data_IF_221493512757
#
_entry.id   IF_221493512757
#
_cell.length_a   1.000
_cell.length_b   1.000
_cell.length_c   1.000
_cell.angle_alpha   90.00
_cell.angle_beta   90.00
_cell.angle_gamma   90.00
#
_symmetry.space_group_name_H-M   'P 1'
#
loop_
_entity.id
_entity.type
_entity.pdbx_description
1 polymer ?
#
# COMPACT_ATOMS: atom_id res chain seq x y z
N UNK A 1 21.27 0.98 -4.32
CA UNK A 1 20.44 2.32 -4.21
C UNK A 1 20.20 2.35 -2.24
N UNK A 2 20.97 3.38 -2.00
CA UNK A 2 20.32 3.87 -0.17
C UNK A 2 18.71 4.59 -0.26
N UNK A 3 17.81 3.65 0.07
CA UNK A 3 17.01 4.14 0.21
C UNK A 3 16.73 6.06 1.42
N UNK A 4 16.06 6.64 0.57
CA UNK A 4 16.46 7.81 1.46
C UNK A 4 15.85 7.47 2.50
N UNK A 5 16.32 9.04 3.56
CA UNK A 5 15.98 8.27 5.11
C UNK A 5 14.15 8.61 5.45
N UNK A 6 14.02 9.90 4.60
CA UNK A 6 12.12 10.37 4.69
C UNK A 6 11.59 8.82 4.20
N UNK A 7 12.13 7.86 3.61
CA UNK A 7 10.94 6.77 3.66
C UNK A 7 11.58 5.70 4.00
N UNK A 8 12.11 5.64 4.64
CA UNK A 8 12.60 4.51 5.97
C UNK A 8 10.89 3.52 6.42
N UNK A 9 10.11 4.32 7.11
CA UNK A 9 9.36 3.50 7.66
C UNK A 9 8.22 3.05 7.03
N UNK A 10 7.69 4.34 5.24
CA UNK A 10 6.79 3.80 4.36
C UNK A 10 7.68 2.63 3.51
N UNK A 11 8.99 2.40 3.10
CA UNK A 11 9.80 1.35 2.73
C UNK A 11 9.27 0.07 3.86
N UNK A 12 9.47 0.09 4.98
CA UNK A 12 8.82 -1.48 6.02
C UNK A 12 7.70 -1.36 6.18
N UNK A 13 6.59 -0.37 5.83
CA UNK A 13 5.33 -0.89 5.49
C UNK A 13 5.09 -1.61 3.85
N UNK A 14 6.05 -0.93 3.23
CA UNK A 14 6.00 -1.58 2.26
C UNK A 14 6.00 -3.39 1.86
N UNK A 15 7.33 -3.50 2.54
CA UNK A 15 7.11 -4.92 2.91
C UNK A 15 6.19 -5.44 3.48
N UNK A 16 5.90 -5.19 4.57
CA UNK A 16 4.60 -5.82 4.88
C UNK A 16 3.41 -6.03 3.95
N UNK A 17 3.14 -4.99 3.41
CA UNK A 17 1.80 -5.35 1.95
C UNK A 17 2.53 -5.86 0.65
N UNK A 18 3.87 -6.13 0.72
CA UNK A 18 4.45 -7.37 -0.14
C UNK A 18 4.14 -8.47 0.27
N UNK A 19 4.71 -8.69 1.45
CA UNK A 19 4.43 -10.09 2.59
C UNK A 19 2.71 -10.34 2.60
N UNK A 20 2.03 -9.78 2.69
CA UNK A 20 0.80 -9.72 2.79
C UNK A 20 -0.25 -10.00 1.02
N UNK A 21 0.60 -9.73 0.22
CA UNK A 21 0.30 -9.48 -0.88
C UNK A 21 0.71 -11.05 -1.24
N UNK A 22 1.75 -11.56 -1.29
CA UNK A 22 2.82 -12.61 -1.37
C UNK A 22 1.52 -14.03 -0.61
N UNK A 23 1.22 -13.63 0.31
CA UNK A 23 0.49 -14.42 1.25
C UNK A 23 -1.29 -14.99 0.61
N UNK A 24 -1.36 -13.75 -0.20
CA UNK A 24 -2.87 -13.37 -0.68
C UNK A 24 -2.87 -14.69 -1.89
N UNK A 25 -1.81 -14.31 -2.77
CA UNK A 25 -1.55 -14.77 -4.30
C UNK A 25 -1.89 -16.24 -3.80
N UNK A 26 -0.11 -16.47 -2.92
CA UNK A 26 -0.24 -18.20 -2.42
C UNK A 26 -1.25 -18.95 -1.83
N UNK A 27 -1.64 -18.49 -1.01
CA UNK A 27 -2.98 -18.61 -0.59
C UNK A 27 -4.80 -19.00 -1.38
N UNK A 28 -4.60 -18.05 -2.12
CA UNK A 28 -5.68 -18.61 -3.28
C UNK A 28 -5.32 -19.60 -4.57
N UNK A 29 -3.97 -19.30 -4.75
CA UNK A 29 -3.56 -20.55 -5.06
C UNK A 29 -3.23 -22.03 -5.00
N UNK A 30 -3.47 -21.95 -3.60
CA UNK A 30 -3.55 -23.42 -2.66
C UNK A 30 -5.37 -24.11 -2.91
N UNK A 31 -4.99 -25.01 -2.83
CA UNK A 31 -6.39 -25.93 -3.34
C UNK A 31 -7.03 -26.28 -1.87
N UNK A 32 -6.75 -25.33 -0.57
CA UNK A 32 -7.30 -24.99 0.41
C UNK A 32 -8.40 -24.17 0.99
N UNK A 33 -9.85 -24.21 0.39
CA UNK A 33 -10.65 -23.55 0.67
C UNK A 33 -11.21 -22.88 1.72
N UNK A 34 -10.76 -23.59 2.75
CA UNK A 34 -10.45 -23.29 4.30
C UNK A 34 -9.44 -21.86 4.91
N UNK A 35 -8.29 -22.54 4.36
CA UNK A 35 -7.39 -21.43 4.43
C UNK A 35 -7.32 -19.41 3.84
N UNK A 36 -8.10 -19.93 2.23
CA UNK A 36 -8.88 -18.91 1.75
C UNK A 36 -9.75 -18.43 2.44
N UNK A 37 -10.97 -18.88 2.89
CA UNK A 37 -11.51 -17.93 3.72
C UNK A 37 -11.38 -17.47 5.13
N UNK A 38 -10.60 -18.34 5.48
CA UNK A 38 -10.17 -17.78 6.69
C UNK A 38 -9.17 -16.42 6.33
N UNK A 39 -8.30 -16.35 5.56
CA UNK A 39 -7.40 -15.36 5.07
C UNK A 39 -8.67 -13.75 4.62
N UNK A 40 -9.66 -14.64 3.98
CA UNK A 40 -10.21 -13.66 3.53
C UNK A 40 -10.99 -12.44 4.46
N UNK A 41 -11.62 -13.58 5.81
CA UNK A 41 -12.21 -13.02 7.12
C UNK A 41 -10.61 -11.97 7.52
N UNK A 42 -9.56 -11.96 7.96
CA UNK A 42 -8.60 -11.60 8.29
C UNK A 42 -8.83 -10.19 7.77
N UNK A 43 -8.33 -10.38 6.34
CA UNK A 43 -8.15 -9.31 5.76
C UNK A 43 -8.93 -8.24 5.75
N UNK A 44 -10.35 -8.84 5.50
CA UNK A 44 -11.65 -7.60 5.86
C UNK A 44 -11.97 -6.72 7.11
N UNK A 45 -10.93 -7.73 8.17
CA UNK A 45 -11.07 -7.00 9.77
C UNK A 45 -10.29 -5.80 9.66
N UNK A 46 -9.21 -6.36 9.31
CA UNK A 46 -7.98 -5.76 9.73
C UNK A 46 -7.17 -4.96 8.62
N UNK A 47 -7.38 -5.47 7.78
CA UNK A 47 -6.06 -4.31 6.43
C UNK A 47 -6.68 -2.78 6.34
N UNK A 48 -7.97 -1.99 6.21
CA UNK A 48 -8.18 -0.95 6.36
C UNK A 48 -7.52 0.07 7.82
N UNK A 49 -7.54 -0.51 9.15
CA UNK A 49 -6.98 -0.01 10.29
C UNK A 49 -5.59 -0.47 10.29
N UNK A 50 -4.88 -1.27 9.46
CA UNK A 50 -3.92 -1.50 9.85
C UNK A 50 -2.80 -0.81 8.55
N UNK A 51 -3.39 -0.36 7.56
CA UNK A 51 -2.33 0.54 6.24
C UNK A 51 -3.22 2.03 6.09
N UNK A 52 -4.28 2.09 6.95
CA UNK A 52 -5.05 3.60 6.44
C UNK A 52 -3.97 4.53 7.00
N UNK A 53 -3.03 4.77 7.58
CA UNK A 53 -1.90 5.70 7.96
C UNK A 53 -0.94 5.65 6.92
N UNK A 54 -0.23 4.35 6.65
CA UNK A 54 0.26 4.56 5.11
C UNK A 54 -0.23 5.19 4.17
N UNK A 55 -1.43 4.59 3.56
CA UNK A 55 -2.04 5.49 2.49
C UNK A 55 -2.51 6.70 2.44
N UNK A 56 -3.23 7.49 3.66
CA UNK A 56 -3.21 8.58 4.00
C UNK A 56 -1.61 9.97 4.24
N UNK A 57 -0.87 9.11 4.38
CA UNK A 57 0.61 9.93 4.50
C UNK A 57 1.02 10.07 2.96
N UNK A 58 0.84 8.88 2.51
CA UNK A 58 1.59 8.76 0.63
C UNK A 58 0.82 9.68 0.57
N UNK A 59 -0.38 9.93 0.06
CA UNK A 59 -1.41 10.94 -0.29
C UNK A 59 -1.14 12.17 -0.17
N UNK A 60 -0.76 12.01 0.97
CA UNK A 60 -0.91 13.86 1.73
C UNK A 60 0.41 14.66 1.59
N UNK A 61 1.56 13.60 1.03
CA UNK A 61 2.62 14.14 2.01
C UNK A 61 3.83 13.73 0.11
N UNK A 62 3.26 13.27 -0.59
CA UNK A 62 4.18 12.48 -1.49
C UNK A 62 3.23 12.82 -2.45
N UNK A 63 2.06 12.10 -2.79
CA UNK A 63 1.62 11.91 -3.95
C UNK A 63 0.48 13.07 -4.63
N UNK A 64 0.36 14.26 -3.57
CA UNK A 64 -0.27 15.47 -3.56
C UNK A 64 0.82 16.73 -3.81
N UNK A 65 1.90 16.71 -3.76
CA UNK A 65 2.85 17.57 -4.13
C UNK A 65 3.10 17.17 -5.64
N UNK A 66 3.56 15.43 -5.68
CA UNK A 66 4.04 15.34 -6.78
C UNK A 66 3.35 15.16 -8.20
N UNK A 67 2.10 15.08 -7.91
CA UNK A 67 1.24 15.39 -9.19
C UNK A 67 1.29 16.93 -10.13
N UNK A 68 1.67 17.75 -9.61
CA UNK A 68 1.99 19.24 -9.39
C UNK A 68 3.45 19.13 -10.47
N UNK A 69 3.85 18.47 -10.30
CA UNK A 69 5.36 18.75 -10.72
C UNK A 69 5.45 18.17 -12.76
N UNK A 70 4.17 17.15 -12.69
CA UNK A 70 4.66 16.87 -14.71
C UNK A 70 3.56 16.36 -14.93
N UNK A 71 2.70 16.34 -15.89
CA UNK A 71 1.37 15.74 -16.25
C UNK A 71 1.61 13.79 -16.14
N UNK A 72 2.68 13.57 -16.40
CA UNK A 72 3.17 12.02 -16.13
C UNK A 72 2.95 11.64 -14.64
N UNK A 73 3.66 12.88 -13.82
CA UNK A 73 3.15 12.39 -12.04
C UNK A 73 1.77 12.29 -11.77
N UNK A 74 1.00 13.80 -12.64
CA UNK A 74 -0.19 13.63 -12.37
C UNK A 74 -1.05 12.43 -12.47
N UNK A 75 -0.72 11.70 -14.08
CA UNK A 75 -1.60 10.30 -14.01
C UNK A 75 -0.99 9.39 -12.94
N UNK A 76 0.49 9.02 -12.74
CA UNK A 76 0.74 8.19 -11.93
C UNK A 76 -0.35 8.79 -10.61
N UNK A 77 -0.50 9.49 -9.77
CA UNK A 77 -0.97 9.74 -8.84
C UNK A 77 -2.24 9.69 -8.45
N UNK A 78 -2.76 9.56 -9.43
CA UNK A 78 -4.16 9.57 -9.52
C UNK A 78 -4.52 8.50 -9.68
N UNK A 79 -3.79 7.60 -10.22
CA UNK A 79 -3.27 5.89 -10.62
C UNK A 79 -3.47 5.13 -9.06
N UNK A 80 -2.32 5.62 -8.25
CA UNK A 80 -2.10 5.18 -7.11
C UNK A 80 -3.12 5.39 -5.54
N UNK A 81 -3.83 6.45 -5.73
CA UNK A 81 -5.07 7.22 -5.05
C UNK A 81 -5.94 5.89 -5.62
N UNK A 82 -6.94 6.03 -7.01
CA UNK A 82 -7.75 5.11 -7.44
C UNK A 82 -7.31 3.17 -6.75
N UNK A 83 -6.25 3.07 -6.92
CA UNK A 83 -6.15 2.34 -6.38
C UNK A 83 -5.70 1.71 -5.03
N UNK A 84 -5.65 2.54 -4.25
CA UNK A 84 -5.90 3.07 -2.42
C UNK A 84 -7.33 2.07 -2.10
N UNK A 85 -8.77 3.20 -2.70
CA UNK A 85 -9.23 2.83 -3.05
C UNK A 85 -9.97 1.56 -3.38
N UNK A 86 -9.41 0.83 -4.04
CA UNK A 86 -10.34 -0.34 -5.00
C UNK A 86 -9.45 -1.40 -4.20
N UNK A 87 -8.21 -1.00 -3.39
CA UNK A 87 -7.70 -2.06 -2.22
C UNK A 87 -8.46 -2.06 -0.57
N UNK A 88 -9.18 -1.14 -0.85
CA UNK A 88 -10.35 -1.23 -0.02
C UNK A 88 -11.33 -1.99 -0.18
N UNK A 89 -12.22 -1.55 -0.88
CA UNK A 89 -13.13 -2.18 -1.98
C UNK A 89 -12.81 -3.88 -1.65
N UNK A 90 -11.96 -4.36 -2.47
CA UNK A 90 -11.66 -5.51 -2.54
C UNK A 90 -11.43 -6.06 -1.34
N UNK A 91 -11.11 -5.74 -0.55
CA UNK A 91 -10.61 -6.18 1.25
C UNK A 91 -11.80 -6.16 2.14
N UNK A 92 -12.65 -5.72 1.74
CA UNK A 92 -14.34 -4.97 2.56
C UNK A 92 -14.74 -6.22 2.11
N UNK A 93 -15.17 -6.39 0.43
CA UNK A 93 -15.49 -8.28 -0.16
C UNK A 93 -15.42 -9.21 0.24
N UNK A 94 -13.80 -9.39 0.36
CA UNK A 94 -13.48 -10.63 0.43
C UNK A 94 -13.79 -11.68 1.11
N UNK A 95 -15.04 -11.88 2.04
CA UNK A 95 -15.64 -12.40 3.16
C UNK A 95 -16.95 -13.12 2.02
N UNK A 96 -17.07 -12.44 1.24
CA UNK A 96 -18.18 -12.62 0.36
C UNK A 96 -18.03 -13.08 -1.28
N UNK A 97 -17.15 -12.58 -1.73
CA UNK A 97 -16.48 -12.67 -2.84
C UNK A 97 -14.81 -13.09 -2.41
N UNK A 98 -14.75 -14.53 -2.20
CA UNK A 98 -13.15 -15.27 -1.77
C UNK A 98 -12.63 -15.38 -3.09
N UNK A 99 -12.91 -15.40 -4.23
CA UNK A 99 -12.88 -15.80 -5.32
C UNK A 99 -11.49 -14.52 -6.16
N UNK A 100 -11.88 -12.91 -5.34
CA UNK A 100 -11.26 -11.83 -5.28
C UNK A 100 -9.72 -12.32 -4.77
N UNK A 101 -9.65 -12.95 -3.78
CA UNK A 101 -8.31 -13.32 -3.24
C UNK A 101 -7.05 -13.05 -3.78
N UNK A 102 -7.13 -13.36 -4.85
CA UNK A 102 -6.03 -13.52 -6.12
C UNK A 102 -5.67 -12.19 -6.62
N UNK A 103 -6.95 -11.40 -7.26
CA UNK A 103 -7.12 -10.10 -7.52
C UNK A 103 -6.50 -9.40 -6.35
N UNK A 104 -6.88 -9.61 -5.30
CA UNK A 104 -6.47 -8.40 -4.20
C UNK A 104 -5.22 -8.28 -3.79
N UNK A 105 -4.43 -10.04 -4.20
CA UNK A 105 -2.82 -9.97 -3.47
C UNK A 105 -2.05 -9.48 -5.05
N UNK A 106 -2.95 -9.50 -6.19
CA UNK A 106 -1.85 -9.21 -7.29
C UNK A 106 -1.70 -7.79 -7.19
N UNK A 107 -2.98 -6.93 -7.24
CA UNK A 107 -3.46 -5.13 -7.27
C UNK A 107 -2.11 -4.75 -6.06
N UNK A 108 -2.31 -5.05 -4.81
CA UNK A 108 -1.32 -5.30 -3.89
C UNK A 108 0.18 -5.28 -3.85
N UNK A 109 0.45 -6.34 -4.69
CA UNK A 109 1.75 -6.35 -5.15
C UNK A 109 2.46 -5.46 -6.02
N UNK A 110 1.73 -5.36 -7.05
CA UNK A 110 1.82 -4.55 -8.35
C UNK A 110 1.69 -2.88 -8.04
N UNK A 111 1.35 -2.52 -6.94
CA UNK A 111 0.79 -1.24 -6.40
C UNK A 111 2.20 -0.75 -5.48
N UNK A 112 2.43 -1.36 -4.94
CA UNK A 112 3.31 -1.36 -3.92
C UNK A 112 4.94 -0.95 -4.69
N UNK A 113 5.09 -2.17 -5.35
CA UNK A 113 6.13 -1.92 -6.45
C UNK A 113 6.13 -1.23 -7.20
N UNK A 114 4.72 -0.51 -7.53
CA UNK A 114 4.99 0.82 -8.77
C UNK A 114 5.22 2.34 -7.68
N UNK A 115 5.14 2.22 -6.50
CA UNK A 115 5.42 3.12 -5.87
C UNK A 115 7.18 2.79 -5.70
N UNK A 116 6.78 2.18 -4.93
CA UNK A 116 9.04 1.93 -4.74
C UNK A 116 9.71 1.98 -5.80
N UNK A 117 9.20 1.73 -7.29
CA UNK A 117 10.00 1.82 -8.20
C UNK A 117 9.92 3.32 -9.18
N UNK A 118 8.73 3.50 -9.15
CA UNK A 118 8.16 4.76 -10.24
C UNK A 118 8.18 6.32 -9.34
N UNK A 119 7.28 5.90 -8.29
CA UNK A 119 7.24 7.12 -7.77
C UNK A 119 7.91 7.79 -6.36
N UNK A 120 8.77 6.78 -5.38
CA UNK A 120 9.99 6.80 -4.24
C UNK A 120 10.62 7.74 -4.99
N UNK A 121 11.50 6.71 -5.79
CA UNK A 121 12.23 7.58 -7.01
C UNK A 121 12.40 9.23 -7.33
N UNK A 122 11.03 10.00 -7.06
CA UNK A 122 10.83 11.46 -7.48
C UNK A 122 10.58 12.21 -6.57
N UNK A 123 10.41 11.53 -5.47
CA UNK A 123 10.58 12.39 -3.96
C UNK A 123 11.69 13.70 -3.77
N UNK A 124 12.72 13.38 -4.91
CA UNK A 124 14.12 14.39 -4.96
C UNK A 124 13.66 15.83 -5.49
N UNK A 125 12.05 15.40 -6.36
CA UNK A 125 11.21 16.81 -6.77
C UNK A 125 10.73 17.38 -5.91
N UNK A 126 10.85 16.80 -4.80
CA UNK A 126 10.32 17.57 -3.29
C UNK A 126 10.98 18.58 -2.72
N UNK A 127 10.39 19.81 -2.16
CA UNK A 127 11.02 20.53 -1.47
C UNK A 127 11.78 20.15 0.13
N UNK A 128 12.15 20.74 0.98
CA UNK A 128 12.87 20.15 2.29
C UNK A 128 11.54 19.90 3.03
N UNK A 129 10.81 21.23 3.27
CA UNK A 129 9.47 20.86 3.87
C UNK A 129 8.79 19.89 3.49
N UNK A 130 8.59 19.42 2.15
CA UNK A 130 7.63 18.20 1.79
C UNK A 130 8.23 16.91 2.34
N UNK A 131 9.44 17.05 2.53
CA UNK A 131 10.31 15.82 2.32
C UNK A 131 10.19 15.32 4.38
N UNK A 132 10.26 16.90 4.82
CA UNK A 132 9.87 16.94 6.14
C UNK A 132 8.29 16.28 6.53
N UNK A 133 7.83 16.39 5.64
CA UNK A 133 6.24 16.54 6.53
C UNK A 133 5.86 15.11 6.49
N UNK A 134 6.75 13.96 5.49
CA UNK A 134 6.75 12.39 5.13
C UNK A 134 6.97 11.90 6.51
N UNK A 135 8.35 12.20 6.77
CA UNK A 135 9.06 11.85 8.32
C UNK A 135 7.93 12.34 9.11
N UNK A 136 7.65 13.40 9.68
CA UNK A 136 6.72 13.38 10.63
C UNK A 136 5.92 12.77 10.16
N UNK A 137 4.99 12.50 9.56
CA UNK A 137 3.35 11.73 9.35
C UNK A 137 3.58 10.00 9.63
N UNK A 138 4.94 9.87 9.04
CA UNK A 138 4.99 8.44 8.88
C UNK A 138 5.58 8.09 10.40
N UNK A 139 6.20 8.77 11.57
CA UNK A 139 6.94 8.84 12.47
C UNK A 139 5.85 8.18 13.45
N UNK A 140 4.61 8.92 13.59
CA UNK A 140 3.05 8.85 14.19
C UNK A 140 2.80 7.36 13.61
N UNK A 141 3.15 6.57 12.85
CA UNK A 141 2.20 5.08 12.21
C UNK A 141 2.18 4.27 14.06
N UNK A 142 1.59 3.87 14.30
CA UNK A 142 1.12 2.84 14.90
C UNK A 142 2.13 1.27 14.04
N UNK A 143 2.90 0.84 14.65
CA UNK A 143 4.08 -0.42 14.22
C UNK A 143 2.69 -1.29 14.05
N UNK A 144 2.82 -1.50 12.68
CA UNK A 144 1.24 -2.32 11.96
C UNK A 144 1.82 -4.04 12.74
N UNK A 145 1.33 -3.85 14.07
CA UNK A 145 1.08 -5.54 13.94
C UNK A 145 -0.21 -6.76 13.08
N UNK A 146 0.42 -6.49 12.38
CA UNK A 146 -0.07 -7.87 11.89
C UNK A 146 0.27 -9.09 12.34
N UNK A 147 -0.78 -9.24 13.17
CA UNK A 147 -0.95 -11.12 13.74
C UNK A 147 -1.34 -11.43 12.43
N UNK A 148 -0.84 -11.52 11.02
CA UNK A 148 -1.15 -12.71 9.84
C UNK A 148 -0.20 -13.85 9.86
#
# INVERSE_FOLDING_TARGET
MKIADELLILTREHHMLLSLANKCVNTAKSNNASNVKDLCLQISKTFKSTFSENFETEELTIFMPLKHKSGSLFKLCNQLIDEHQQLYQLAQDLPNHPECLLAFGNLLKSHSRLEDRQLFPKIDLLSNSEKLAIIKLSSCHTSPMLKI
#
